data_IF_098809639755
#
_entry.id   IF_098809639755
#
_cell.length_a   1.000
_cell.length_b   1.000
_cell.length_c   1.000
_cell.angle_alpha   90.00
_cell.angle_beta   90.00
_cell.angle_gamma   90.00
#
_symmetry.space_group_name_H-M   'P 1'
#
loop_
_entity.id
_entity.type
_entity.pdbx_description
1 polymer ?
#
# COMPACT_ATOMS: atom_id res chain seq x y z
N UNK A 1 -25.24 -42.94 18.03
CA UNK A 1 -24.01 -42.30 18.14
C UNK A 1 -23.65 -41.19 16.84
N UNK A 2 -24.99 -40.54 16.91
CA UNK A 2 -24.76 -39.19 15.78
C UNK A 2 -24.94 -37.79 16.61
N UNK A 3 -25.19 -37.86 17.65
CA UNK A 3 -25.28 -36.67 18.69
C UNK A 3 -24.20 -35.78 18.90
N UNK A 4 -23.22 -36.65 19.50
CA UNK A 4 -21.91 -35.37 20.11
C UNK A 4 -21.09 -35.66 19.34
N UNK A 5 -21.09 -35.65 17.88
CA UNK A 5 -20.81 -35.15 16.45
C UNK A 5 -21.41 -34.28 16.49
N UNK A 6 -22.52 -33.65 16.20
CA UNK A 6 -23.29 -32.27 16.10
C UNK A 6 -22.86 -31.45 17.12
N UNK A 7 -23.08 -31.90 18.66
CA UNK A 7 -22.97 -31.08 19.41
C UNK A 7 -21.09 -30.69 19.35
N UNK A 8 -20.66 -31.41 18.97
CA UNK A 8 -18.80 -30.82 19.18
C UNK A 8 -19.32 -29.92 17.90
N UNK A 9 -19.50 -29.95 16.58
CA UNK A 9 -19.83 -28.94 15.42
C UNK A 9 -20.34 -27.61 16.08
N UNK A 10 -21.28 -28.02 16.56
CA UNK A 10 -21.97 -26.21 17.03
C UNK A 10 -21.31 -25.70 17.75
N UNK A 11 -20.54 -26.52 19.07
CA UNK A 11 -19.41 -25.59 19.54
C UNK A 11 -18.39 -25.24 18.94
N UNK A 12 -17.70 -25.98 18.13
CA UNK A 12 -16.60 -25.59 17.48
C UNK A 12 -16.94 -23.97 16.62
N UNK A 13 -18.18 -24.18 16.08
CA UNK A 13 -18.86 -22.76 15.12
C UNK A 13 -19.53 -21.87 16.01
N UNK A 14 -19.69 -21.82 17.43
CA UNK A 14 -19.48 -21.00 18.24
C UNK A 14 -18.16 -20.38 18.83
N UNK A 15 -17.40 -20.97 19.24
CA UNK A 15 -16.18 -20.77 19.43
C UNK A 15 -15.65 -20.11 18.34
N UNK A 16 -15.60 -20.38 16.84
CA UNK A 16 -14.67 -19.87 15.53
C UNK A 16 -15.67 -18.52 15.69
N UNK A 17 -17.23 -18.28 15.55
CA UNK A 17 -17.65 -17.27 15.87
C UNK A 17 -17.55 -16.27 16.97
N UNK A 18 -16.61 -16.73 18.34
CA UNK A 18 -16.58 -15.52 19.57
C UNK A 18 -15.11 -15.38 18.96
N UNK A 19 -14.08 -15.69 18.40
CA UNK A 19 -13.03 -15.68 18.30
C UNK A 19 -13.18 -14.58 16.88
N UNK A 20 -14.17 -15.05 16.10
CA UNK A 20 -13.90 -14.11 14.64
C UNK A 20 -14.39 -12.37 15.27
N UNK A 21 -15.35 -12.24 16.17
CA UNK A 21 -16.25 -11.42 16.69
C UNK A 21 -15.00 -10.50 17.48
N UNK A 22 -13.61 -11.19 18.37
CA UNK A 22 -12.65 -10.59 18.97
C UNK A 22 -11.64 -10.00 18.02
N UNK A 23 -11.28 -10.97 16.85
CA UNK A 23 -10.36 -10.49 16.25
C UNK A 23 -10.77 -9.44 15.00
N UNK A 24 -11.90 -9.52 14.57
CA UNK A 24 -12.49 -8.01 13.48
C UNK A 24 -11.96 -6.92 14.16
N UNK A 25 -12.36 -6.46 14.93
CA UNK A 25 -12.24 -5.01 15.60
C UNK A 25 -10.98 -4.82 15.64
N UNK A 26 -10.01 -5.83 16.10
CA UNK A 26 -8.42 -4.93 15.80
C UNK A 26 -7.82 -5.47 14.37
N UNK A 27 -8.31 -5.93 13.59
CA UNK A 27 -7.49 -5.59 12.10
C UNK A 27 -8.74 -4.20 11.76
N UNK A 28 -9.70 -4.12 12.27
CA UNK A 28 -10.53 -2.62 11.79
C UNK A 28 -9.63 -1.64 12.39
N UNK A 29 -8.96 -1.60 13.41
CA UNK A 29 -7.84 -0.94 14.16
C UNK A 29 -6.16 -0.73 13.84
N UNK A 30 -5.99 -1.69 12.47
CA UNK A 30 -4.79 -1.65 12.14
C UNK A 30 -4.98 -0.43 10.60
N UNK A 31 -3.81 0.09 10.86
CA UNK A 31 -3.70 1.29 10.07
C UNK A 31 -2.40 1.59 9.08
N UNK A 32 -1.67 0.56 9.65
CA UNK A 32 -0.44 0.71 8.83
C UNK A 32 -0.49 -0.25 7.57
N UNK A 33 -0.31 0.20 6.31
CA UNK A 33 -0.19 -0.85 5.48
C UNK A 33 0.60 -2.23 5.52
N UNK A 34 1.65 -1.85 5.64
CA UNK A 34 2.48 -3.31 5.87
C UNK A 34 2.11 -4.05 6.29
N UNK A 35 1.69 -3.37 7.92
CA UNK A 35 1.00 -4.95 8.85
C UNK A 35 -0.28 -5.02 8.51
N UNK A 36 -0.98 -4.46 7.87
CA UNK A 36 -2.27 -4.82 6.84
C UNK A 36 -1.56 -6.81 5.95
N UNK A 37 -0.63 -6.10 5.26
CA UNK A 37 -0.36 -7.00 4.35
C UNK A 37 0.41 -8.33 5.21
N UNK A 38 1.27 -7.92 6.17
CA UNK A 38 1.83 -8.86 6.68
C UNK A 38 0.34 -9.96 7.55
N UNK A 39 -0.12 -9.74 8.39
CA UNK A 39 -1.38 -10.14 8.78
C UNK A 39 -2.17 -10.78 7.46
N UNK A 40 -2.04 -10.09 6.60
CA UNK A 40 -2.91 -11.04 4.87
C UNK A 40 -2.24 -12.08 4.65
N UNK A 41 -0.39 -11.98 4.25
CA UNK A 41 0.16 -12.99 3.85
C UNK A 41 0.08 -14.03 5.09
N UNK A 42 0.21 -13.89 6.30
CA UNK A 42 0.54 -14.70 7.08
C UNK A 42 -0.89 -15.50 7.43
N UNK A 43 -1.68 -15.15 7.39
CA UNK A 43 -3.51 -15.67 7.54
C UNK A 43 -3.52 -16.97 6.18
N UNK A 44 -3.18 -16.13 4.76
CA UNK A 44 -3.28 -16.58 3.61
C UNK A 44 -1.58 -18.24 3.56
N UNK A 45 -0.45 -18.03 4.26
CA UNK A 45 0.37 -18.90 3.71
C UNK A 45 0.37 -19.73 4.83
N UNK A 46 0.34 -19.21 6.05
CA UNK A 46 0.64 -20.16 7.20
C UNK A 46 -0.87 -20.86 7.91
N UNK A 47 -1.99 -20.63 7.31
CA UNK A 47 -3.41 -20.98 7.65
C UNK A 47 -3.55 -21.39 6.69
N UNK A 48 -4.36 -20.87 5.78
CA UNK A 48 -5.21 -21.31 4.48
C UNK A 48 -4.24 -22.27 3.38
N UNK A 49 -3.49 -22.15 3.14
CA UNK A 49 -2.54 -22.62 2.71
C UNK A 49 -2.47 -24.30 3.15
N UNK A 50 -1.63 -24.23 4.35
CA UNK A 50 -1.41 -26.07 4.85
C UNK A 50 -2.93 -27.11 4.71
N UNK A 51 -3.97 -26.09 5.33
CA UNK A 51 -5.02 -26.55 5.49
C UNK A 51 -5.84 -27.16 4.14
N UNK A 52 -5.41 -26.51 2.97
CA UNK A 52 -5.86 -27.66 1.63
C UNK A 52 -5.35 -28.33 0.98
N UNK A 53 -4.28 -28.77 1.85
CA UNK A 53 -3.69 -29.76 2.02
C UNK A 53 -4.18 -31.32 3.53
N UNK A 54 -4.40 -31.14 4.24
CA UNK A 54 -4.83 -31.54 4.87
C UNK A 54 -6.04 -32.11 5.39
N UNK A 55 -6.64 -33.63 5.75
CA UNK A 55 -7.90 -33.81 5.58
C UNK A 55 -8.78 -33.54 6.98
N UNK A 56 -7.67 -32.81 7.89
CA UNK A 56 -8.89 -32.30 9.49
C UNK A 56 -10.56 -31.53 8.81
N UNK A 57 -11.14 -31.77 9.79
CA UNK A 57 -12.86 -31.40 10.19
C UNK A 57 -12.84 -30.39 10.73
N UNK A 58 -11.76 -29.12 10.35
CA UNK A 58 -11.77 -27.64 10.89
C UNK A 58 -12.51 -26.29 10.37
N UNK A 59 -13.66 -27.34 9.42
CA UNK A 59 -14.18 -26.28 8.40
C UNK A 59 -14.87 -25.31 9.10
N UNK A 60 -15.30 -24.90 10.31
CA UNK A 60 -16.00 -23.79 10.91
C UNK A 60 -14.89 -22.70 11.45
N UNK A 61 -13.92 -23.26 11.70
CA UNK A 61 -12.33 -22.18 12.06
C UNK A 61 -11.99 -22.06 10.31
N UNK A 62 -11.64 -22.27 9.27
CA UNK A 62 -11.33 -22.07 8.16
C UNK A 62 -12.03 -20.89 7.84
N UNK A 63 -13.48 -21.58 7.94
CA UNK A 63 -14.37 -20.32 7.50
C UNK A 63 -14.03 -19.28 7.85
N UNK A 64 -13.99 -19.06 9.81
CA UNK A 64 -13.59 -18.27 10.47
C UNK A 64 -12.65 -17.30 9.88
N UNK A 65 -11.39 -18.02 9.71
CA UNK A 65 -9.74 -17.42 9.05
C UNK A 65 -10.22 -16.70 7.72
N UNK A 66 -10.48 -17.53 6.79
CA UNK A 66 -11.17 -17.23 5.49
C UNK A 66 -11.68 -15.69 5.17
N UNK A 67 -12.96 -15.50 6.19
CA UNK A 67 -13.48 -14.00 6.47
C UNK A 67 -12.79 -13.15 7.35
N UNK A 68 -11.89 -13.69 8.12
CA UNK A 68 -10.89 -12.27 8.89
C UNK A 68 -10.28 -11.90 7.32
N UNK A 69 -9.15 -12.27 6.74
CA UNK A 69 -8.53 -13.00 5.78
C UNK A 69 -9.05 -11.53 4.84
N UNK A 70 -10.54 -11.54 4.24
CA UNK A 70 -11.18 -11.12 3.60
C UNK A 70 -11.28 -9.73 3.88
N UNK A 71 -12.24 -9.72 5.39
CA UNK A 71 -11.97 -7.98 5.93
C UNK A 71 -10.34 -7.51 6.14
N UNK A 72 -9.41 -8.54 5.96
CA UNK A 72 -7.90 -7.71 6.40
C UNK A 72 -7.53 -7.15 5.15
N UNK A 73 -8.20 -8.21 3.94
CA UNK A 73 -8.04 -7.31 2.26
C UNK A 73 -8.45 -6.18 1.96
N UNK A 74 -10.04 -6.22 2.34
CA UNK A 74 -11.01 -4.91 2.30
C UNK A 74 -10.05 -3.76 3.19
N UNK A 75 -9.81 -4.26 3.87
CA UNK A 75 -9.24 -2.60 4.82
C UNK A 75 -7.83 -2.50 4.41
N UNK A 76 -6.93 -3.26 3.82
CA UNK A 76 -5.94 -3.23 3.29
C UNK A 76 -5.94 -2.04 1.50
N UNK A 77 -6.82 -2.64 0.77
CA UNK A 77 -7.79 -1.68 -0.22
C UNK A 77 -7.99 -0.29 -0.17
N UNK A 78 -8.90 -0.30 0.67
CA UNK A 78 -9.23 0.83 1.80
C UNK A 78 -7.97 1.78 1.91
N UNK A 79 -6.80 1.44 3.11
CA UNK A 79 -5.94 1.93 3.28
C UNK A 79 -4.77 2.53 2.47
N UNK A 80 -5.16 1.85 0.80
CA UNK A 80 -4.54 1.97 -0.35
C UNK A 80 -4.32 3.13 -0.66
N UNK A 81 -5.85 2.86 -1.17
CA UNK A 81 -6.77 3.83 -1.77
C UNK A 81 -6.29 5.37 -1.30
N UNK A 82 -7.29 5.57 0.34
CA UNK A 82 -6.89 6.14 1.45
C UNK A 82 -5.31 7.22 0.80
N UNK A 83 -4.26 6.04 1.01
CA UNK A 83 -2.74 6.78 0.92
C UNK A 83 -2.83 7.60 -0.47
N UNK A 84 -3.34 6.89 -1.37
CA UNK A 84 -3.11 7.13 -2.91
C UNK A 84 -3.92 8.69 -3.66
N UNK A 85 -5.14 9.00 -2.40
CA UNK A 85 -5.96 10.00 -2.46
C UNK A 85 -5.04 11.14 -1.83
N UNK A 86 -4.47 11.11 -0.22
CA UNK A 86 -3.58 11.91 0.42
C UNK A 86 -2.56 12.41 -0.43
N UNK A 87 -1.72 10.88 -0.39
CA UNK A 87 -0.28 11.40 -0.83
C UNK A 87 0.09 11.71 -2.06
N UNK A 88 -0.49 10.87 -3.39
CA UNK A 88 -0.39 11.18 -4.66
C UNK A 88 -1.17 11.82 -4.85
N UNK A 89 -2.99 12.12 -4.99
CA UNK A 89 -4.05 12.91 -5.74
C UNK A 89 -3.75 14.17 -4.71
N UNK A 90 -3.62 14.66 -3.39
CA UNK A 90 -3.63 15.68 -2.78
C UNK A 90 -2.60 16.11 -2.45
N UNK A 91 -1.18 15.66 -3.60
CA UNK A 91 0.14 16.22 -3.26
C UNK A 91 0.42 17.78 -3.82
N UNK A 92 0.83 18.57 -2.71
CA UNK A 92 0.60 19.90 -2.86
C UNK A 92 2.53 20.34 -3.00
N UNK A 93 2.88 20.75 -4.36
CA UNK A 93 4.34 20.81 -4.27
C UNK A 93 4.97 21.99 -3.44
N UNK A 94 5.75 21.87 -2.70
CA UNK A 94 6.85 22.71 -2.56
C UNK A 94 7.61 23.39 -3.15
N UNK A 95 7.98 24.70 -2.87
CA UNK A 95 8.56 25.88 -3.63
C UNK A 95 10.34 24.75 -4.20
N UNK A 96 10.98 24.38 -3.08
CA UNK A 96 12.04 22.98 -3.01
C UNK A 96 11.59 22.30 -4.21
N UNK A 97 10.43 21.30 -4.27
CA UNK A 97 9.82 20.52 -5.38
C UNK A 97 9.98 20.96 -6.56
N UNK A 98 9.68 22.34 -6.55
CA UNK A 98 9.78 22.61 -7.69
C UNK A 98 11.17 23.53 -8.67
N UNK A 99 12.02 23.69 -7.29
CA UNK A 99 13.60 23.98 -7.89
C UNK A 99 14.25 23.22 -8.49
N UNK A 100 13.59 22.59 -9.97
CA UNK A 100 14.33 21.17 -10.52
C UNK A 100 15.64 22.15 -10.79
N UNK A 101 16.06 23.05 -11.45
CA UNK A 101 17.31 23.53 -11.97
C UNK A 101 18.43 22.85 -10.49
N UNK A 102 17.98 23.05 -9.50
CA UNK A 102 18.77 22.26 -8.24
C UNK A 102 18.73 21.14 -8.00
N UNK A 103 17.69 20.47 -8.08
CA UNK A 103 17.06 19.20 -7.85
C UNK A 103 17.76 18.26 -8.72
N UNK A 104 17.65 18.62 -10.01
CA UNK A 104 18.89 17.98 -11.10
C UNK A 104 20.63 18.07 -10.68
N UNK A 105 20.75 19.36 -10.44
CA UNK A 105 22.36 19.63 -10.07
C UNK A 105 22.84 18.61 -8.59
N UNK A 106 21.57 18.35 -8.08
CA UNK A 106 21.92 17.74 -7.20
C UNK A 106 21.98 16.72 -7.00
N UNK A 107 21.51 15.58 -7.43
CA UNK A 107 21.34 14.27 -8.02
C UNK A 107 22.28 14.10 -9.02
N UNK A 108 22.84 15.17 -10.01
CA UNK A 108 24.02 14.49 -10.85
C UNK A 108 25.36 14.43 -9.96
N UNK A 109 25.57 15.27 -8.93
CA UNK A 109 26.85 15.33 -7.90
C UNK A 109 26.78 13.86 -6.92
N UNK A 110 25.78 13.71 -6.53
CA UNK A 110 25.29 12.54 -5.78
C UNK A 110 25.78 10.72 -6.59
N UNK A 111 27.30 10.91 -7.06
CA UNK A 111 27.70 9.61 -7.56
C UNK A 111 27.71 8.11 -6.54
N UNK A 112 26.54 8.15 -5.56
CA UNK A 112 26.57 7.19 -4.65
C UNK A 112 25.94 5.92 -4.69
N UNK A 113 26.68 4.59 -5.35
CA UNK A 113 25.89 3.52 -6.14
C UNK A 113 24.96 2.82 -5.32
N UNK A 114 24.81 2.97 -4.02
CA UNK A 114 23.52 2.46 -3.31
C UNK A 114 22.37 3.78 -3.27
N UNK A 115 22.52 4.66 -3.85
CA UNK A 115 21.41 5.72 -3.53
C UNK A 115 20.93 6.41 -4.83
N UNK A 116 21.05 5.82 -6.28
CA UNK A 116 20.96 6.71 -7.77
C UNK A 116 19.35 6.50 -7.64
N UNK A 117 18.55 5.51 -6.99
CA UNK A 117 17.40 5.17 -7.70
C UNK A 117 16.35 5.86 -7.39
N UNK A 118 16.31 6.95 -7.02
CA UNK A 118 15.36 8.07 -6.86
C UNK A 118 15.85 9.30 -6.65
N UNK A 119 16.79 9.44 -6.30
CA UNK A 119 16.99 11.25 -6.56
C UNK A 119 16.71 11.85 -7.79
N UNK A 120 16.50 13.32 -7.37
CA UNK A 120 15.95 14.07 -9.13
C UNK A 120 14.38 13.56 -9.59
N UNK A 121 13.93 12.61 -8.99
CA UNK A 121 12.44 12.10 -9.26
C UNK A 121 11.80 13.29 -8.36
N UNK A 122 10.64 13.74 -9.63
CA UNK A 122 9.25 14.23 -8.81
C UNK A 122 8.48 13.37 -7.52
N UNK A 123 8.32 14.30 -6.34
CA UNK A 123 7.87 13.86 -5.01
C UNK A 123 6.69 12.52 -5.26
N UNK A 124 5.84 12.79 -6.44
CA UNK A 124 4.94 11.87 -6.28
C UNK A 124 5.29 10.67 -7.10
N UNK A 125 5.95 10.56 -7.96
CA UNK A 125 6.69 9.58 -8.82
C UNK A 125 7.09 8.24 -7.44
N UNK A 126 8.25 8.53 -6.67
CA UNK A 126 8.41 7.73 -5.62
C UNK A 126 7.38 6.58 -4.68
N UNK A 127 6.77 7.76 -4.32
CA UNK A 127 5.45 7.60 -3.49
C UNK A 127 4.39 6.27 -4.50
N UNK A 128 3.96 6.72 -5.41
CA UNK A 128 3.25 5.71 -6.45
C UNK A 128 4.28 4.74 -6.85
N UNK A 129 5.09 4.58 -6.75
CA UNK A 129 6.24 3.17 -6.99
C UNK A 129 6.05 2.66 -5.55
N UNK A 130 6.12 3.35 -4.32
CA UNK A 130 6.24 2.43 -3.18
C UNK A 130 5.29 1.98 -2.62
N UNK A 131 4.20 2.23 -2.93
CA UNK A 131 2.86 1.97 -3.14
C UNK A 131 2.39 0.87 -3.50
N UNK A 132 2.69 0.85 -4.76
CA UNK A 132 2.35 -0.23 -6.14
C UNK A 132 3.71 -1.69 -5.60
N UNK A 133 4.56 -1.06 -5.47
CA UNK A 133 5.25 -2.63 -4.39
C UNK A 133 5.33 -2.79 -3.91
N UNK A 134 4.30 -2.35 -2.44
CA UNK A 134 4.18 -2.60 -1.53
C UNK A 134 2.80 -4.19 -1.96
N UNK A 135 2.30 -3.24 -2.58
CA UNK A 135 0.49 -4.12 -2.81
C UNK A 135 0.54 -5.10 -4.01
N UNK A 136 1.82 -5.09 -4.74
CA UNK A 136 1.90 -6.47 -6.00
C UNK A 136 1.39 -7.53 -5.71
N UNK A 137 2.14 -7.82 -4.33
CA UNK A 137 2.04 -9.66 -4.12
C UNK A 137 0.89 -9.79 -2.78
N UNK A 138 0.20 -8.59 -2.01
CA UNK A 138 -0.62 -8.37 -1.19
C UNK A 138 -1.83 -8.57 -1.39
N UNK A 139 -2.43 -8.10 -3.06
CA UNK A 139 -3.77 -8.43 -3.38
C UNK A 139 -3.66 -9.31 -4.68
N UNK A 140 -4.99 -9.65 -5.32
CA UNK A 140 -5.14 -10.32 -6.23
C UNK A 140 -5.26 -9.19 -7.16
N UNK A 141 -4.71 -9.97 -8.53
CA UNK A 141 -4.62 -9.24 -9.59
C UNK A 141 -5.20 -8.54 -10.01
N UNK A 142 -6.90 -8.79 -10.53
CA UNK A 142 -7.25 -7.81 -10.85
C UNK A 142 -7.51 -6.19 -10.21
N UNK A 143 -7.80 -6.36 -8.67
CA UNK A 143 -7.64 -5.48 -8.04
C UNK A 143 -6.70 -4.89 -8.28
N UNK A 144 -5.38 -5.24 -7.61
CA UNK A 144 -3.98 -4.58 -8.15
C UNK A 144 -4.18 -3.26 -9.74
N UNK A 145 -4.46 -4.49 -10.61
CA UNK A 145 -4.72 -3.36 -11.73
C UNK A 145 -5.45 -2.27 -12.15
N UNK A 146 -6.48 -2.06 -11.46
CA UNK A 146 -7.77 -1.08 -11.22
C UNK A 146 -6.72 0.26 -10.26
N UNK A 147 -6.10 -0.54 -9.05
CA UNK A 147 -5.62 0.64 -8.43
C UNK A 147 -4.18 1.01 -8.81
N UNK A 148 -3.33 0.58 -9.58
CA UNK A 148 -2.13 0.62 -10.29
C UNK A 148 -2.40 1.63 -11.37
N UNK A 149 -3.49 1.07 -12.39
CA UNK A 149 -3.93 2.20 -13.16
C UNK A 149 -4.51 3.68 -12.93
N UNK A 150 -5.35 3.51 -11.70
CA UNK A 150 -5.71 4.86 -11.10
C UNK A 150 -4.46 5.86 -10.44
N UNK A 151 -3.47 4.85 -9.58
CA UNK A 151 -2.65 6.07 -9.13
C UNK A 151 -1.21 6.29 -10.18
N UNK A 152 -1.27 5.72 -11.49
CA UNK A 152 -0.35 5.95 -12.19
C UNK A 152 -0.73 7.37 -12.89
N UNK A 153 -2.22 7.03 -13.36
CA UNK A 153 -3.01 8.02 -13.91
C UNK A 153 -2.40 9.55 -12.97
N UNK A 154 -3.12 9.51 -11.68
CA UNK A 154 -3.03 10.63 -10.87
C UNK A 154 -1.58 11.09 -10.64
N UNK A 155 -0.79 10.26 -10.54
CA UNK A 155 0.99 10.98 -10.75
C UNK A 155 1.29 11.26 -11.82
N UNK A 156 0.99 10.96 -12.85
CA UNK A 156 0.84 11.39 -14.20
C UNK A 156 0.42 13.30 -14.61
N UNK A 157 -0.79 13.12 -13.44
CA UNK A 157 -1.60 14.87 -13.23
C UNK A 157 -0.66 15.72 -12.46
N UNK A 158 -0.09 14.82 -11.70
CA UNK A 158 0.87 16.04 -10.56
C UNK A 158 2.06 16.52 -11.06
N UNK A 159 2.71 15.49 -12.21
CA UNK A 159 3.80 15.85 -12.68
C UNK A 159 3.22 16.64 -14.02
N UNK A 160 2.10 16.35 -14.56
CA UNK A 160 2.24 17.52 -15.55
C UNK A 160 1.33 19.04 -15.27
N UNK A 161 0.79 19.15 -13.92
CA UNK A 161 0.80 19.72 -13.29
C UNK A 161 1.86 21.16 -12.31
N UNK A 162 2.91 20.58 -12.63
CA UNK A 162 3.67 20.80 -11.98
C UNK A 162 4.81 21.08 -13.01
N UNK A 163 4.73 20.65 -14.34
CA UNK A 163 5.56 21.32 -15.38
C UNK A 163 4.80 22.30 -15.71
N UNK A 164 3.63 22.58 -15.68
CA UNK A 164 2.67 23.83 -16.10
C UNK A 164 3.08 24.93 -15.36
N UNK A 165 3.52 24.50 -14.18
CA UNK A 165 4.13 25.51 -12.75
C UNK A 165 5.43 26.01 -13.43
N UNK A 166 6.03 25.25 -13.64
CA UNK A 166 7.64 24.97 -13.97
C UNK A 166 7.95 25.88 -15.53
N UNK A 167 6.97 25.83 -16.23
CA UNK A 167 7.46 26.45 -17.73
C UNK A 167 6.57 27.78 -17.40
N UNK A 168 5.92 28.22 -16.55
CA UNK A 168 5.39 29.47 -16.02
C UNK A 168 6.20 30.23 -15.42
N UNK A 169 7.10 29.78 -14.61
CA UNK A 169 8.25 30.51 -13.72
C UNK A 169 9.38 30.77 -14.91
N UNK A 170 9.59 31.83 -14.94
CA UNK A 170 10.87 32.83 -15.55
C UNK A 170 12.39 32.12 -15.13
N UNK A 171 13.01 31.06 -15.36
CA UNK A 171 14.05 30.37 -15.00
C UNK A 171 15.17 31.40 -14.26
N UNK A 172 15.41 31.43 -12.82
CA UNK A 172 16.21 32.71 -12.81
C UNK A 172 17.82 32.73 -13.32
N UNK A 173 17.84 34.37 -14.01
CA UNK A 173 18.81 34.31 -15.20
C UNK A 173 20.20 34.22 -14.10
N UNK A 174 21.14 33.11 -14.75
CA UNK A 174 22.49 33.00 -14.59
C UNK A 174 23.08 33.52 -13.52
N UNK A 175 22.80 35.13 -13.77
CA UNK A 175 23.10 36.54 -12.99
C UNK A 175 22.95 36.36 -11.23
N UNK A 176 22.13 36.29 -10.76
CA UNK A 176 21.70 36.86 -9.34
C UNK A 176 22.11 35.78 -8.51
N UNK A 177 23.17 35.08 -8.91
CA UNK A 177 23.41 34.14 -7.62
C UNK A 177 24.66 34.28 -7.22
N UNK A 178 25.58 35.91 -7.93
CA UNK A 178 27.25 35.61 -7.45
C UNK A 178 27.11 36.55 -6.48
N UNK A 179 26.06 36.43 -5.19
CA UNK A 179 26.06 37.11 -4.14
C UNK A 179 25.56 36.15 -2.67
N UNK A 180 26.41 35.69 -2.36
CA UNK A 180 26.89 34.64 -1.02
C UNK A 180 28.19 34.27 -1.35
N UNK A 181 29.29 34.68 -1.00
CA UNK A 181 30.13 34.49 -0.36
C UNK A 181 30.01 34.13 0.73
#
# INVERSE_FOLDING_TARGET
MRQPQEALRSLMETIADIFYQTMRPLVLACDSIDSLREIGDSLQTDVLEPQRRSKMDLVSFLGMVYRLHKDVQEKLIYRVEMYIRDSIKGYVPSNSDLDYPWVLYSAERQEDPLTESQTGWYPSLPRTLSILAKIYRALEMSTFQGIAQEAVDLCMHTLKEASQILARKTLPSCSDRNMQD
#
